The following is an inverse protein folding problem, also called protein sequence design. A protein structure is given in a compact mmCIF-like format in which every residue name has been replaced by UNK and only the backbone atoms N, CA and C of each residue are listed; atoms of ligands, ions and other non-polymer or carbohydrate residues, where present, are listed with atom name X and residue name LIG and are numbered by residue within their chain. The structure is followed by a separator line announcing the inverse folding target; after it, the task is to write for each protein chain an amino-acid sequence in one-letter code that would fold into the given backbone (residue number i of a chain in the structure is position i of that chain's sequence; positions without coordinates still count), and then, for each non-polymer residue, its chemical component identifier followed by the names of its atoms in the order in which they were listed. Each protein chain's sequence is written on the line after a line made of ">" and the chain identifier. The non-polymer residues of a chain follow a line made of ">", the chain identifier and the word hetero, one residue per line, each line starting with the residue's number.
data_IF_124255557004
#
_entry.id   IF_124255557004
#
_cell.length_a   1.000
_cell.length_b   1.000
_cell.length_c   1.000
_cell.angle_alpha   90.00
_cell.angle_beta   90.00
_cell.angle_gamma   90.00
#
_symmetry.space_group_name_H-M   'P 1'
#
loop_
_entity.id
_entity.type
_entity.pdbx_description
1 polymer ?
#
# COMPACT_ATOMS: atom_id res chain seq x y z
N UNK A 1 -24.29 -2.90 -7.06
CA UNK A 1 -23.43 -2.71 -5.64
C UNK A 1 -22.11 -2.88 -5.74
N UNK A 2 -21.07 -2.46 -4.82
CA UNK A 2 -19.99 -2.94 -4.62
C UNK A 2 -19.94 -4.18 -3.70
N UNK A 3 -18.96 -5.39 -3.74
CA UNK A 3 -19.45 -6.53 -3.10
C UNK A 3 -18.27 -6.00 -1.75
N UNK A 4 -17.08 -5.41 -2.03
CA UNK A 4 -16.21 -4.80 -0.95
C UNK A 4 -16.85 -3.92 0.21
N UNK A 5 -17.61 -2.51 -0.35
CA UNK A 5 -18.37 -1.89 0.48
C UNK A 5 -19.32 -2.60 1.69
N UNK A 6 -20.16 -3.84 0.95
CA UNK A 6 -20.85 -4.38 1.83
C UNK A 6 -20.08 -5.68 2.59
N UNK A 7 -18.95 -5.68 2.22
CA UNK A 7 -18.27 -7.06 3.77
C UNK A 7 -17.48 -5.93 5.18
N UNK A 8 -16.97 -4.29 4.61
CA UNK A 8 -17.01 -3.77 5.26
C UNK A 8 -17.49 -2.91 6.30
N UNK A 9 -18.96 -2.45 5.96
CA UNK A 9 -19.74 -2.08 6.79
C UNK A 9 -19.73 -2.75 8.02
N UNK A 10 -20.68 -4.14 7.87
CA UNK A 10 -20.97 -4.70 8.94
C UNK A 10 -19.41 -4.85 10.68
N UNK A 11 -18.39 -5.42 9.58
CA UNK A 11 -17.22 -5.50 10.34
C UNK A 11 -16.33 -4.90 10.48
N UNK A 12 -16.07 -3.83 10.09
CA UNK A 12 -15.49 -2.77 10.73
C UNK A 12 -15.68 -2.23 11.69
N UNK A 13 -16.11 -2.76 12.84
CA UNK A 13 -15.99 -1.52 14.18
C UNK A 13 -15.02 -1.22 14.75
N UNK A 14 -14.06 -2.16 14.73
CA UNK A 14 -12.69 -2.07 15.80
C UNK A 14 -11.88 -2.00 15.15
N UNK A 15 -10.58 -0.98 15.51
CA UNK A 15 -9.26 -1.31 14.50
C UNK A 15 -8.81 -2.38 14.94
N UNK A 16 -8.55 -3.42 16.21
CA UNK A 16 -8.05 -4.63 16.20
C UNK A 16 -8.45 -5.40 15.37
N UNK A 17 -10.19 -5.61 14.89
CA UNK A 17 -10.38 -6.54 14.12
C UNK A 17 -10.05 -6.11 12.40
N UNK A 18 -9.98 -4.67 11.98
CA UNK A 18 -9.37 -4.37 10.58
C UNK A 18 -8.60 -4.64 10.67
N UNK A 19 -6.88 -4.52 11.85
CA UNK A 19 -5.88 -4.99 11.61
C UNK A 19 -5.55 -6.65 11.52
N UNK A 20 -6.42 -7.36 12.16
CA UNK A 20 -6.21 -8.86 12.24
C UNK A 20 -6.90 -9.14 10.38
N UNK A 21 -7.53 -8.40 9.59
CA UNK A 21 -8.15 -8.87 8.80
C UNK A 21 -7.04 -8.33 8.05
N UNK A 22 -6.46 -7.60 7.96
CA UNK A 22 -5.86 -6.84 7.16
C UNK A 22 -4.44 -7.72 7.02
N UNK A 23 -4.24 -8.65 8.43
CA UNK A 23 -2.96 -9.48 8.31
C UNK A 23 -3.76 -10.78 7.64
N UNK A 24 -4.47 -11.23 7.57
CA UNK A 24 -4.68 -12.29 6.73
C UNK A 24 -5.00 -11.88 5.72
N UNK A 25 -4.97 -10.44 4.53
CA UNK A 25 -5.23 -10.36 3.40
C UNK A 25 -3.56 -10.26 3.07
N UNK A 26 -2.51 -11.17 3.84
CA UNK A 26 -1.32 -10.33 3.49
C UNK A 26 -0.50 -12.13 3.23
N UNK A 27 -1.16 -13.13 3.86
CA UNK A 27 -1.11 -14.43 3.79
C UNK A 27 -0.41 -14.49 2.94
N UNK A 28 0.89 -15.15 2.40
CA UNK A 28 1.72 -15.43 0.78
C UNK A 28 1.07 -16.43 -0.01
N UNK A 29 0.54 -17.19 0.77
CA UNK A 29 -0.25 -18.70 0.36
C UNK A 29 -1.50 -18.53 -0.68
N UNK A 30 -1.75 -17.19 -0.38
CA UNK A 30 -2.93 -16.83 -1.34
C UNK A 30 -2.66 -16.67 -2.23
N UNK A 31 -1.36 -16.52 -2.76
CA UNK A 31 -0.38 -16.32 -4.48
C UNK A 31 -0.59 -17.37 -5.47
N UNK A 32 -0.42 -18.09 -4.22
CA UNK A 32 -0.56 -19.82 -4.85
C UNK A 32 -2.15 -20.26 -5.70
N UNK A 33 -2.77 -18.90 -5.74
CA UNK A 33 -4.58 -19.23 -6.49
C UNK A 33 -4.32 -18.28 -7.74
N UNK A 34 -5.24 -19.04 -8.96
CA UNK A 34 -4.97 -18.73 -10.19
C UNK A 34 -6.22 -17.29 -10.34
N UNK A 35 -5.99 -16.78 -11.59
CA UNK A 35 -6.95 -15.52 -11.67
C UNK A 35 -8.04 -15.79 -11.94
N UNK A 36 -8.23 -17.27 -12.64
CA UNK A 36 -9.73 -17.54 -12.64
C UNK A 36 -10.32 -18.59 -11.08
N UNK A 37 -9.60 -18.73 -9.99
CA UNK A 37 -9.92 -18.78 -8.72
C UNK A 37 -10.71 -17.78 -8.16
N UNK A 38 -9.83 -16.47 -8.34
CA UNK A 38 -9.76 -15.13 -7.61
C UNK A 38 -10.97 -14.57 -7.85
N UNK A 39 -11.94 -14.52 -9.57
CA UNK A 39 -12.33 -14.03 -9.75
C UNK A 39 -14.07 -14.97 -9.55
N UNK A 40 -13.66 -16.32 -9.23
CA UNK A 40 -14.63 -17.13 -8.80
C UNK A 40 -15.31 -16.50 -7.48
N UNK A 41 -13.99 -16.56 -6.76
CA UNK A 41 -14.35 -16.24 -5.35
C UNK A 41 -14.97 -15.11 -4.97
N UNK A 42 -14.75 -14.01 -6.03
CA UNK A 42 -15.39 -12.19 -6.15
C UNK A 42 -16.60 -13.11 -6.22
N UNK A 43 -17.53 -13.76 -7.26
CA UNK A 43 -18.59 -14.25 -8.04
C UNK A 43 -19.68 -14.72 -6.86
N UNK A 44 -18.53 -15.45 -5.98
CA UNK A 44 -19.04 -16.25 -4.93
C UNK A 44 -19.57 -15.21 -3.51
N UNK A 45 -19.49 -13.99 -3.51
CA UNK A 45 -19.34 -13.35 -2.44
C UNK A 45 -20.99 -12.83 -2.19
N UNK A 46 -21.32 -13.08 -1.19
CA UNK A 46 -22.62 -12.75 -0.58
C UNK A 46 -22.94 -11.04 -1.11
N UNK A 47 -24.45 -11.38 -1.42
CA UNK A 47 -24.94 -10.27 -1.52
C UNK A 47 -25.90 -9.59 -0.55
N UNK A 48 -25.94 -8.55 -0.49
CA UNK A 48 -26.19 -7.04 0.49
C UNK A 48 -27.00 -7.84 1.25
N UNK A 49 -26.54 -7.88 2.91
CA UNK A 49 -28.01 -8.35 4.04
C UNK A 49 -27.78 -10.13 4.28
N UNK A 50 -26.77 -10.45 4.11
CA UNK A 50 -26.90 -12.01 4.57
C UNK A 50 -26.05 -11.89 6.16
N UNK A 51 -26.16 -12.93 6.71
CA UNK A 51 -25.62 -12.64 8.31
C UNK A 51 -23.96 -13.31 7.81
N UNK A 52 -22.85 -11.94 8.19
CA UNK A 52 -21.42 -12.52 7.90
C UNK A 52 -21.02 -13.02 9.14
N UNK A 53 -20.58 -14.18 9.42
CA UNK A 53 -19.60 -15.10 10.80
C UNK A 53 -18.75 -14.00 11.23
N UNK A 54 -18.08 -14.17 12.14
CA UNK A 54 -17.41 -13.47 12.95
C UNK A 54 -16.10 -13.10 11.97
N UNK A 55 -15.78 -14.27 11.52
CA UNK A 55 -14.85 -15.00 10.86
C UNK A 55 -14.99 -14.26 9.42
N UNK A 56 -14.17 -13.74 8.35
CA UNK A 56 -14.61 -13.64 7.38
C UNK A 56 -14.06 -15.35 6.77
N UNK A 57 -14.60 -15.28 5.48
CA UNK A 57 -14.51 -16.38 4.73
C UNK A 57 -13.36 -16.54 4.11
N UNK A 58 -12.75 -17.68 3.89
CA UNK A 58 -11.39 -17.47 3.00
C UNK A 58 -11.64 -16.88 1.11
N UNK A 59 -13.11 -17.16 0.65
CA UNK A 59 -13.34 -16.71 -0.40
C UNK A 59 -13.45 -15.02 -0.14
N UNK A 60 -13.86 -14.65 0.40
CA UNK A 60 -13.63 -13.18 1.16
C UNK A 60 -12.25 -12.64 0.79
N UNK A 61 -11.56 -13.54 1.93
CA UNK A 61 -10.14 -12.67 1.88
C UNK A 61 -9.20 -13.15 0.28
N UNK A 62 -9.67 -14.36 -0.61
CA UNK A 62 -9.07 -14.69 -1.33
C UNK A 62 -9.26 -13.19 -2.70
N UNK A 63 -10.45 -12.93 -2.65
CA UNK A 63 -11.11 -11.58 -3.40
C UNK A 63 -10.51 -10.17 -2.92
N UNK A 64 -10.52 -9.96 -1.65
CA UNK A 64 -10.30 -8.80 -1.31
C UNK A 64 -8.78 -8.62 -1.75
N UNK A 65 -7.95 -9.50 -1.34
CA UNK A 65 -6.59 -9.76 -1.60
C UNK A 65 -5.93 -9.74 -2.73
N UNK A 66 -6.76 -9.80 -3.56
CA UNK A 66 -6.16 -10.00 -5.24
C UNK A 66 -6.92 -9.03 -6.07
N UNK A 67 -7.92 -8.68 -5.91
CA UNK A 67 -8.54 -8.01 -6.87
C UNK A 67 -8.46 -5.91 -6.37
N UNK A 68 -8.66 -5.40 -7.37
CA UNK A 68 -8.36 -3.76 -7.04
C UNK A 68 -10.01 -3.62 -6.64
N UNK A 69 -9.97 -2.76 -6.05
CA UNK A 69 -11.08 -2.62 -5.16
C UNK A 69 -12.48 -2.30 -5.59
N UNK A 70 -11.74 -1.17 -6.73
CA UNK A 70 -12.50 0.17 -7.04
C UNK A 70 -13.46 -0.71 -9.04
N UNK A 71 -11.66 -1.19 -9.63
CA UNK A 71 -12.41 -1.75 -11.20
C UNK A 71 -12.97 -3.39 -10.98
N UNK A 72 -12.42 -3.72 -9.78
CA UNK A 72 -12.54 -5.41 -9.63
C UNK A 72 -12.09 -6.22 -10.29
N UNK A 73 -10.70 -5.30 -11.07
CA UNK A 73 -9.84 -6.32 -11.95
C UNK A 73 -8.90 -6.90 -11.57
N UNK A 74 -8.18 -7.82 -11.43
CA UNK A 74 -6.94 -8.85 -10.58
C UNK A 74 -6.32 -7.91 -10.75
N UNK A 75 -5.47 -7.75 -9.74
CA UNK A 75 -4.31 -7.00 -9.43
C UNK A 75 -3.14 -8.03 -10.39
N UNK A 76 -2.11 -7.31 -10.94
CA UNK A 76 -0.43 -7.96 -10.71
C UNK A 76 -0.04 -8.94 -9.72
N UNK A 77 0.24 -9.43 -9.71
CA UNK A 77 0.98 -10.78 -8.86
C UNK A 77 1.73 -9.80 -7.80
N UNK A 78 2.53 -9.11 -8.55
CA UNK A 78 3.82 -8.25 -7.32
C UNK A 78 2.98 -7.36 -6.79
N UNK A 79 1.74 -7.21 -6.93
CA UNK A 79 1.47 -5.91 -6.43
C UNK A 79 -0.14 -6.40 -5.55
N UNK A 80 -0.05 -7.59 -5.45
CA UNK A 80 -1.76 -8.07 -5.14
C UNK A 80 -0.81 -8.19 -3.31
N UNK A 81 -1.65 -7.45 -2.23
CA UNK A 81 -1.42 -7.64 -0.93
C UNK A 81 -0.22 -8.98 -0.50
N UNK A 82 -0.73 -10.08 -0.94
CA UNK A 82 -0.18 -11.15 -0.37
C UNK A 82 1.59 -11.10 -1.07
N UNK A 83 1.67 -10.94 -1.84
CA UNK A 83 3.16 -10.55 -2.39
C UNK A 83 4.15 -9.39 -1.44
N UNK A 84 2.93 -8.89 -0.57
CA UNK A 84 3.88 -7.32 0.11
C UNK A 84 5.14 -7.93 0.79
N UNK A 85 4.75 -8.88 1.57
CA UNK A 85 6.16 -9.56 2.65
C UNK A 85 7.00 -10.00 1.84
N UNK A 86 6.59 -11.00 0.67
CA UNK A 86 7.46 -11.69 -0.20
C UNK A 86 8.44 -10.69 -0.71
N UNK A 87 8.13 -9.75 -1.30
CA UNK A 87 8.59 -8.56 -2.01
C UNK A 87 9.19 -7.62 -1.33
N UNK A 88 8.85 -7.01 -0.67
CA UNK A 88 8.91 -5.84 0.48
C UNK A 88 10.21 -6.46 1.31
N UNK A 89 10.13 -7.54 1.97
CA UNK A 89 10.99 -7.86 2.58
C UNK A 89 12.60 -7.77 2.37
N UNK A 90 12.45 -8.56 1.40
CA UNK A 90 14.20 -8.45 0.53
C UNK A 90 14.42 -6.80 0.84
N UNK A 91 13.88 -6.45 -0.12
CA UNK A 91 14.42 -5.17 -0.21
C UNK A 91 14.45 -3.68 0.86
N UNK A 92 13.24 -3.99 1.78
CA UNK A 92 14.00 -3.73 3.32
C UNK A 92 15.36 -3.95 3.98
N UNK A 93 15.22 -5.30 4.18
CA UNK A 93 16.69 -5.70 4.51
C UNK A 93 17.65 -5.48 3.70
N UNK A 94 17.52 -5.41 2.32
CA UNK A 94 18.86 -4.76 1.44
C UNK A 94 19.26 -3.52 1.56
N UNK A 95 17.79 -2.58 2.08
CA UNK A 95 17.97 -1.31 2.00
C UNK A 95 18.77 -0.99 3.18
N UNK A 96 19.09 -2.03 4.42
CA UNK A 96 19.15 -1.65 5.32
C UNK A 96 20.73 -2.28 6.19
N UNK A 97 21.18 -3.06 5.08
CA UNK A 97 22.20 -3.76 4.79
C UNK A 97 23.42 -2.53 5.20
N UNK A 98 24.67 -2.95 5.66
CA UNK A 98 25.88 -1.84 5.52
C UNK A 98 26.56 -1.97 4.41
N UNK A 99 26.01 -1.12 3.31
CA UNK A 99 26.38 -1.18 1.88
C UNK A 99 27.87 -0.22 1.66
N UNK A 100 29.27 -0.90 0.86
CA UNK A 100 30.19 -0.44 1.16
C UNK A 100 30.54 1.19 0.73
N UNK A 101 29.03 1.24 -0.23
CA UNK A 101 29.29 2.76 -1.35
C UNK A 101 28.07 3.36 -0.95
N UNK A 102 28.19 4.71 -0.75
CA UNK A 102 26.52 5.30 -1.42
C UNK A 102 25.76 4.89 -2.19
N UNK A 103 26.34 4.56 -3.42
CA UNK A 103 25.84 3.78 -4.74
C UNK A 103 25.45 2.82 -4.35
N UNK A 104 25.93 1.83 -4.04
CA UNK A 104 25.43 0.53 -3.36
C UNK A 104 24.00 0.77 -2.65
N UNK A 105 23.96 2.17 -1.33
CA UNK A 105 22.64 2.08 -0.93
C UNK A 105 21.65 2.26 -1.58
N UNK A 106 21.96 4.00 -2.40
CA UNK A 106 21.02 4.43 -3.25
C UNK A 106 20.21 3.23 -4.26
N UNK A 107 20.80 1.90 -5.20
CA UNK A 107 20.40 0.96 -5.68
C UNK A 107 19.01 0.06 -5.03
N UNK A 108 19.16 0.14 -3.57
CA UNK A 108 18.69 -0.90 -2.73
C UNK A 108 17.55 0.25 -2.51
N UNK A 109 17.70 1.23 -1.85
CA UNK A 109 16.26 2.31 -1.39
C UNK A 109 15.75 2.72 -3.02
N UNK A 110 16.45 3.01 -3.69
CA UNK A 110 15.97 3.20 -5.38
C UNK A 110 14.69 1.95 -5.46
N UNK A 111 14.96 1.04 -5.59
CA UNK A 111 14.21 -0.76 -5.61
C UNK A 111 13.04 -0.69 -4.75
N UNK A 112 13.46 -0.37 -3.54
CA UNK A 112 12.45 0.11 -2.35
C UNK A 112 11.36 0.81 -2.64
N UNK A 113 12.10 2.43 -2.62
CA UNK A 113 10.75 3.11 -3.00
C UNK A 113 9.89 3.15 -4.01
N UNK A 114 10.83 2.77 -5.35
CA UNK A 114 10.23 2.31 -6.45
C UNK A 114 8.95 1.30 -6.37
N UNK A 115 8.97 0.37 -5.53
CA UNK A 115 7.89 -0.70 -5.57
C UNK A 115 6.80 -0.57 -4.72
N UNK A 116 7.75 0.34 -3.32
CA UNK A 116 6.45 0.83 -2.10
C UNK A 116 5.49 1.64 -3.13
N UNK A 117 6.06 2.74 -3.85
CA UNK A 117 5.39 3.88 -4.85
C UNK A 117 4.68 2.88 -5.72
N UNK A 118 4.59 1.85 -6.79
CA UNK A 118 4.51 0.87 -7.61
C UNK A 118 2.64 0.33 -6.83
N UNK A 119 3.29 -0.27 -5.56
CA UNK A 119 2.34 -0.86 -4.82
C UNK A 119 1.13 -0.52 -4.77
N UNK A 120 1.22 0.95 -4.12
CA UNK A 120 0.43 2.04 -3.51
C UNK A 120 -0.18 2.64 -4.64
N UNK A 121 0.44 2.78 -5.58
CA UNK A 121 -0.16 3.08 -7.28
C UNK A 121 -1.12 2.11 -7.51
N UNK A 122 -0.93 1.38 -7.55
CA UNK A 122 -1.91 -0.30 -8.08
C UNK A 122 -3.28 -0.79 -7.19
N UNK A 123 -2.69 0.13 -5.54
CA UNK A 123 -3.68 0.04 -4.64
C UNK A 123 -4.57 1.25 -4.32
N UNK A 124 -4.55 2.47 -4.87
CA UNK A 124 -5.18 3.48 -5.17
C UNK A 124 -6.02 3.54 -5.41
N UNK A 125 -7.27 4.71 -4.80
CA UNK A 125 -8.51 4.27 -5.24
C UNK A 125 -9.02 4.89 -6.70
N UNK A 126 -9.10 4.15 -7.92
CA UNK A 126 -8.96 4.71 -9.25
C UNK A 126 -10.24 4.10 -9.77
N UNK A 127 -11.38 4.80 -10.26
CA UNK A 127 -12.22 4.69 -11.34
C UNK A 127 -11.79 4.19 -12.29
N UNK A 128 -12.25 2.88 -12.88
CA UNK A 128 -11.46 2.57 -14.20
C UNK A 128 -11.71 3.75 -15.41
N UNK A 129 -12.19 4.57 -15.19
CA UNK A 129 -12.47 5.75 -16.39
C UNK A 129 -11.05 6.89 -15.75
N UNK A 130 -10.82 6.95 -14.15
CA UNK A 130 -9.37 8.19 -14.20
C UNK A 130 -7.84 7.09 -15.01
N UNK A 131 -7.54 7.92 -15.90
CA UNK A 131 -6.45 7.65 -15.95
C UNK A 131 -5.28 8.65 -15.66
N UNK A 132 -4.07 7.89 -14.79
CA UNK A 132 -3.66 8.79 -13.63
C UNK A 132 -3.04 10.18 -15.19
N UNK A 133 -2.96 11.46 -14.58
CA UNK A 133 -2.23 12.43 -14.68
C UNK A 133 -1.09 12.52 -15.08
N UNK A 134 -0.32 13.03 -16.03
CA UNK A 134 0.96 13.35 -16.25
C UNK A 134 1.24 13.88 -15.09
N UNK A 135 1.16 14.84 -14.52
CA UNK A 135 1.43 15.73 -13.67
C UNK A 135 1.42 15.04 -12.08
N UNK A 136 0.49 13.65 -11.51
CA UNK A 136 0.34 12.58 -10.74
C UNK A 136 1.78 11.73 -11.23
N UNK A 137 1.83 11.57 -12.33
CA UNK A 137 2.69 10.50 -12.48
C UNK A 137 4.30 10.91 -12.44
N UNK A 138 4.67 12.06 -13.08
CA UNK A 138 5.57 12.92 -12.12
C UNK A 138 5.80 13.33 -10.93
N UNK A 139 5.08 13.94 -10.71
CA UNK A 139 4.91 13.79 -9.08
C UNK A 139 5.32 12.69 -8.13
N UNK A 140 4.57 11.40 -8.56
CA UNK A 140 5.23 10.45 -7.96
C UNK A 140 6.23 9.72 -8.06
N UNK A 141 7.22 9.65 -9.22
CA UNK A 141 8.76 9.74 -9.74
C UNK A 141 9.61 10.64 -9.24
N UNK A 142 9.04 11.96 -8.87
CA UNK A 142 10.26 12.40 -8.91
C UNK A 142 10.00 12.09 -6.93
N UNK A 143 9.07 12.21 -6.13
CA UNK A 143 8.58 11.50 -4.81
C UNK A 143 9.67 10.21 -4.43
N UNK A 144 9.18 9.07 -5.39
CA UNK A 144 10.26 8.02 -5.03
C UNK A 144 11.75 8.20 -5.36
N UNK A 145 12.05 9.05 -6.03
CA UNK A 145 13.57 9.37 -6.33
C UNK A 145 14.20 10.08 -4.97
N UNK A 146 13.43 10.99 -4.82
CA UNK A 146 13.54 11.48 -3.19
C UNK A 146 13.69 10.95 -1.71
N UNK A 147 12.63 10.13 -1.88
CA UNK A 147 12.34 8.82 -1.07
C UNK A 147 13.48 8.08 -0.84
N UNK A 148 14.04 7.89 -1.91
CA UNK A 148 15.23 6.82 -2.14
C UNK A 148 16.43 7.49 -1.71
N UNK A 149 16.81 8.94 -2.16
CA UNK A 149 17.58 9.86 -1.38
C UNK A 149 17.44 9.68 -0.20
N UNK A 150 16.56 10.49 0.65
CA UNK A 150 15.81 10.42 2.19
C UNK A 150 16.55 8.98 3.40
N UNK A 151 16.24 7.58 2.25
CA UNK A 151 16.64 6.24 2.91
C UNK A 151 17.80 6.34 2.99
N UNK A 152 18.92 6.53 2.09
CA UNK A 152 19.73 6.47 1.72
C UNK A 152 20.97 7.73 2.99
N UNK A 153 20.42 8.51 3.49
CA UNK A 153 20.87 9.86 4.55
C UNK A 153 21.65 9.15 5.09
N UNK A 154 21.06 8.13 5.83
CA UNK A 154 22.21 7.56 7.02
C UNK A 154 23.53 6.93 7.00
N UNK A 155 23.36 6.40 5.88
CA UNK A 155 24.84 5.73 5.13
C UNK A 155 25.35 6.91 4.43
N UNK A 156 24.70 8.15 3.78
CA UNK A 156 25.41 9.33 3.45
C UNK A 156 26.21 10.07 4.50
N UNK A 157 25.54 9.87 5.56
CA UNK A 157 26.08 10.62 6.35
C UNK A 157 27.42 10.11 7.37
N UNK A 158 27.50 8.87 7.25
CA UNK A 158 28.51 7.99 7.88
C UNK A 158 29.46 7.95 6.87
N UNK A 159 29.07 7.65 5.90
CA UNK A 159 30.32 7.35 4.60
C UNK A 159 31.17 8.84 4.29
N UNK A 160 30.20 9.52 4.20
CA UNK A 160 30.62 10.68 2.94
C UNK A 160 30.94 12.08 4.42
N UNK A 161 30.46 12.12 5.28
CA UNK A 161 30.50 13.17 6.69
C UNK A 161 31.67 12.47 7.45
N UNK A 162 32.19 11.42 7.47
CA UNK A 162 33.54 10.48 8.05
C UNK A 162 33.32 10.33 9.57
N UNK A 163 31.95 10.01 9.84
CA UNK A 163 31.46 9.82 11.70
C UNK A 163 32.40 9.33 12.02
N UNK A 164 33.26 9.06 12.98
CA UNK A 164 33.92 8.16 13.82
C UNK A 164 33.73 7.66 15.18
N UNK A 165 32.28 8.50 15.35
CA UNK A 165 31.76 8.18 17.13
C UNK A 165 31.08 6.91 16.98
N UNK A 166 31.38 5.77 17.64
CA UNK A 166 30.92 4.47 17.29
C UNK A 166 29.38 4.51 17.99
N UNK A 167 28.82 5.27 18.82
CA UNK A 167 27.45 6.00 19.56
C UNK A 167 26.51 6.39 17.99
N UNK A 168 27.74 7.72 17.48
CA UNK A 168 26.34 7.70 16.14
C UNK A 168 26.66 6.85 15.31
N UNK A 169 27.13 6.54 14.85
CA UNK A 169 27.36 5.35 13.86
C UNK A 169 26.00 4.08 14.24
N UNK A 170 26.20 3.65 15.74
CA UNK A 170 25.01 3.15 16.04
C UNK A 170 23.41 3.54 16.31
N UNK A 171 23.56 4.37 16.11
CA UNK A 171 22.58 5.67 16.17
C UNK A 171 22.12 5.42 14.83
N UNK A 172 22.40 6.03 13.72
CA UNK A 172 22.49 6.03 12.22
C UNK A 172 22.27 5.09 11.38
N UNK A 173 22.31 3.59 11.81
CA UNK A 173 22.62 2.09 11.31
C UNK A 173 21.42 1.48 11.96
N UNK A 174 21.17 1.64 12.80
CA UNK A 174 19.80 0.39 13.85
C UNK A 174 18.49 1.61 14.10
N UNK A 175 18.82 2.89 14.74
CA UNK A 175 17.55 3.40 15.28
C UNK A 175 17.12 4.18 14.38
N UNK A 176 18.17 5.17 13.84
CA UNK A 176 17.62 6.19 12.76
C UNK A 176 16.60 5.99 11.56
N UNK A 177 16.92 4.53 10.87
CA UNK A 177 16.54 3.77 9.60
C UNK A 177 15.17 3.52 9.58
N UNK A 178 14.67 3.04 11.33
CA UNK A 178 13.49 2.02 11.42
C UNK A 178 11.60 3.77 11.22
N UNK A 179 12.14 4.44 11.98
CA UNK A 179 11.19 5.87 11.61
C UNK A 179 11.24 6.99 10.39
N UNK A 180 12.62 6.97 10.44
CA UNK A 180 12.75 7.76 8.53
C UNK A 180 11.85 6.69 7.89
N UNK A 181 12.03 5.40 7.77
CA UNK A 181 11.14 4.88 6.68
C UNK A 181 10.20 4.48 6.78
N UNK A 182 8.98 4.79 8.15
CA UNK A 182 7.79 4.94 8.34
C UNK A 182 7.31 6.35 7.83
N UNK A 183 8.17 7.33 7.92
CA UNK A 183 7.72 9.18 7.92
C UNK A 183 7.83 8.89 5.57
N UNK A 184 8.96 8.23 5.50
CA UNK A 184 9.04 8.06 4.05
C UNK A 184 8.33 7.13 3.15
N UNK A 185 7.22 5.98 3.84
CA UNK A 185 6.35 4.97 3.64
C UNK A 185 4.61 6.20 3.53
N UNK A 186 4.86 6.74 4.74
CA UNK A 186 3.37 7.87 5.03
C UNK A 186 3.44 8.62 4.23
N UNK A 187 4.45 9.74 3.39
CA UNK A 187 4.94 10.58 2.71
C UNK A 187 4.66 10.16 0.84
N UNK A 188 5.07 8.69 0.93
CA UNK A 188 4.91 7.92 -0.47
C UNK A 188 3.01 7.65 -0.60
N UNK A 189 2.75 7.07 0.32
CA UNK A 189 0.91 6.98 0.09
C UNK A 189 0.16 8.34 0.11
N UNK A 190 0.87 9.07 0.92
CA UNK A 190 0.14 10.75 0.81
C UNK A 190 0.11 11.24 -0.79
N UNK A 191 1.17 11.27 -1.36
CA UNK A 191 1.55 11.61 -2.22
C UNK A 191 0.92 10.87 -3.21
N UNK A 192 0.94 9.45 -3.50
CA UNK A 192 0.06 8.46 -4.69
C UNK A 192 -1.52 8.72 -4.50
N UNK A 193 -2.01 9.26 -3.40
CA UNK A 193 -3.25 9.58 -2.93
C UNK A 193 -3.28 11.00 -2.93
N UNK A 194 -2.54 11.69 -3.35
CA UNK A 194 -3.12 13.22 -3.48
C UNK A 194 -4.08 13.46 -4.88
N UNK A 195 -4.03 12.67 -5.38
CA UNK A 195 -5.01 13.02 -6.94
C UNK A 195 -6.59 12.70 -6.60
N UNK A 196 -6.67 12.19 -4.81
CA UNK A 196 -8.18 11.71 -4.65
C UNK A 196 -9.04 12.74 -3.67
N UNK A 197 -7.88 13.86 -3.45
CA UNK A 197 -8.38 15.08 -3.31
C UNK A 197 -8.53 16.27 -4.43
N UNK A 198 -7.95 16.00 -5.10
CA UNK A 198 -8.12 17.20 -6.75
C UNK A 198 -9.58 16.10 -7.35
N UNK A 199 -9.87 15.18 -7.19
CA UNK A 199 -11.03 14.83 -8.16
C UNK A 199 -11.81 14.21 -7.26
N UNK A 200 -11.93 13.53 -6.06
CA UNK A 200 -13.17 12.83 -5.17
C UNK A 200 -12.58 11.09 -5.17
N UNK A 201 -13.33 10.80 -4.03
CA UNK A 201 -13.21 9.67 -4.18
C UNK A 201 -15.08 9.08 -4.74
N UNK A 202 -15.06 7.67 -4.60
CA UNK A 202 -16.48 7.10 -5.32
C UNK A 202 -17.25 7.23 -3.70
N UNK A 203 -18.33 7.92 -3.58
CA UNK A 203 -19.08 7.21 -2.54
C UNK A 203 -20.53 6.66 -3.00
N UNK A 204 -21.06 5.92 -2.03
CA UNK A 204 -22.31 5.08 -1.92
C UNK A 204 -22.84 5.10 -0.84
N UNK A 205 -24.46 4.75 -1.44
CA UNK A 205 -25.86 5.27 -0.41
C UNK A 205 -25.65 4.09 0.34
N UNK A 206 -26.46 4.17 0.79
CA UNK A 206 -26.48 2.98 1.95
C UNK A 206 -26.96 1.20 1.91
N UNK A 207 -27.51 1.74 0.43
CA UNK A 207 -27.63 0.11 -0.32
C UNK A 207 -26.80 -0.63 -1.09
N UNK A 208 -25.32 0.53 -1.20
CA UNK A 208 -24.05 -0.08 -1.89
C UNK A 208 -23.96 0.21 -2.67
N UNK A 209 -24.77 1.31 -3.48
CA UNK A 209 -25.44 1.66 -5.06
C UNK A 209 -24.01 2.96 -5.23
N UNK A 210 -23.29 3.10 -6.32
CA UNK A 210 -22.48 4.55 -6.37
C UNK A 210 -23.26 5.77 -6.71
N UNK A 211 -23.30 6.98 -5.55
CA UNK A 211 -24.02 7.84 -6.13
C UNK A 211 -23.27 8.93 -6.62
N UNK A 212 -22.20 8.94 -6.86
CA UNK A 212 -21.54 9.95 -7.49
C UNK A 212 -19.56 10.39 -6.32
N UNK A 213 -19.02 11.35 -6.87
CA UNK A 213 -17.47 11.28 -6.38
C UNK A 213 -17.63 12.54 -5.33
N UNK A 214 -16.89 12.51 -4.03
CA UNK A 214 -16.66 13.56 -3.36
C UNK A 214 -15.63 14.04 -3.13
N UNK A 215 -14.97 14.89 -2.93
CA UNK A 215 -13.97 15.51 -2.39
C UNK A 215 -13.92 15.73 -1.17
N UNK A 216 -14.88 16.42 -0.51
CA UNK A 216 -15.08 16.38 1.07
C UNK A 216 -14.86 14.65 1.49
N UNK A 217 -15.39 14.06 1.28
CA UNK A 217 -15.07 12.76 1.55
C UNK A 217 -13.52 11.86 1.38
N UNK A 218 -13.02 12.19 0.00
CA UNK A 218 -11.38 12.28 -0.11
C UNK A 218 -10.91 13.04 0.92
N UNK A 219 -10.88 14.35 1.51
CA UNK A 219 -10.19 14.86 2.27
C UNK A 219 -10.41 14.16 3.60
N UNK A 220 -11.69 13.75 4.20
CA UNK A 220 -11.29 13.43 5.19
C UNK A 220 -10.59 12.20 5.30
N UNK A 221 -10.57 11.10 4.43
CA UNK A 221 -9.77 9.90 4.74
C UNK A 221 -8.63 10.60 4.18
N UNK A 222 -8.00 10.94 3.82
CA UNK A 222 -6.48 11.88 3.80
C UNK A 222 -5.78 12.39 4.91
N UNK A 223 -6.81 13.02 6.01
CA UNK A 223 -6.84 13.62 7.46
C UNK A 223 -6.57 12.24 8.48
N UNK A 224 -7.61 11.31 8.10
CA UNK A 224 -7.14 9.65 9.22
C UNK A 224 -6.57 8.78 8.51
N UNK A 225 -5.63 8.86 7.47
CA UNK A 225 -4.51 8.34 6.83
C UNK A 225 -3.46 8.57 7.46
#
# INVERSE_FOLDING_TARGET
>A
MDPNLLLWKPRGQSFVHRFQTWLSLLDPSLLLSSDAEILKAREALPAAGQQLDEKVPPAEILSLSSVHADSGAVLPFVFRPPAYFPVLGPLVVGGFLPHPTVGSTLVFQSMLQIYSASFSFANRNSSAEQKASLKQLLLIAGSAFNTAVGGALPHIFIIRLGVSSPTLQTFCRSFLPVPLQAALAALNVFIVRSEETETGIRVFDSEGNPVGFSKAAAEKVQKSS
#
